data_IF_510841383735
#
_entry.id   IF_510841383735
#
_cell.length_a   1.000
_cell.length_b   1.000
_cell.length_c   1.000
_cell.angle_alpha   90.00
_cell.angle_beta   90.00
_cell.angle_gamma   90.00
#
_symmetry.space_group_name_H-M   'P 1'
#
loop_
_entity.id
_entity.type
_entity.pdbx_description
1 polymer ?
#
# COMPACT_ATOMS: atom_id res chain seq x y z
N UNK A 1 33.71 -17.11 10.18
CA UNK A 1 33.05 -16.25 9.67
C UNK A 1 32.62 -16.81 8.55
N UNK A 2 30.78 -16.05 8.29
CA UNK A 2 30.12 -16.41 7.45
C UNK A 2 30.32 -15.96 6.48
N UNK A 3 30.70 -16.12 5.34
CA UNK A 3 31.13 -15.72 4.11
C UNK A 3 30.02 -14.81 3.40
N UNK A 4 29.51 -13.32 3.24
CA UNK A 4 28.20 -13.58 2.45
C UNK A 4 28.47 -13.06 1.45
N UNK A 5 27.88 -13.86 0.36
CA UNK A 5 28.56 -13.91 -1.23
C UNK A 5 27.52 -12.52 -1.34
N UNK A 6 27.70 -12.09 -3.11
CA UNK A 6 27.12 -11.16 -3.53
C UNK A 6 25.75 -11.74 -3.71
N UNK A 7 25.34 -12.88 -4.39
CA UNK A 7 24.03 -13.05 -3.88
C UNK A 7 23.31 -12.96 -3.05
N UNK A 8 23.96 -13.58 -2.04
CA UNK A 8 23.01 -13.86 -0.32
C UNK A 8 22.78 -12.26 -0.26
N UNK A 9 23.94 -11.73 -0.18
CA UNK A 9 23.83 -9.63 0.44
C UNK A 9 22.47 -8.90 -1.09
N UNK A 10 22.35 -9.19 -2.04
CA UNK A 10 21.22 -8.97 -2.82
C UNK A 10 19.73 -9.92 -2.97
N UNK A 11 19.72 -10.93 -2.57
CA UNK A 11 18.26 -11.20 -2.13
C UNK A 11 18.34 -10.99 -0.54
N UNK A 12 19.06 -10.63 0.21
CA UNK A 12 18.48 -9.41 1.41
C UNK A 12 18.46 -7.95 1.45
N UNK A 13 19.01 -7.92 0.29
CA UNK A 13 18.57 -6.75 -0.04
C UNK A 13 17.46 -6.24 -0.83
N UNK A 14 17.01 -6.84 -1.79
CA UNK A 14 15.53 -7.20 -2.53
C UNK A 14 14.66 -7.62 -1.08
N UNK A 15 14.76 -8.37 -0.26
CA UNK A 15 13.78 -8.89 0.94
C UNK A 15 13.73 -7.49 2.00
N UNK A 16 14.76 -6.89 2.30
CA UNK A 16 14.27 -5.42 2.75
C UNK A 16 13.89 -4.31 2.27
N UNK A 17 13.79 -4.27 1.02
CA UNK A 17 13.12 -2.89 -0.12
C UNK A 17 11.62 -3.56 -0.21
N UNK A 18 11.37 -5.34 -0.54
CA UNK A 18 9.67 -5.76 -0.18
C UNK A 18 9.16 -5.90 0.88
N UNK A 19 7.86 -4.99 0.64
CA UNK A 19 7.57 -5.23 2.04
C UNK A 19 6.61 -6.37 2.08
N UNK A 20 6.21 -6.33 3.08
CA UNK A 20 5.66 -7.66 3.37
C UNK A 20 4.37 -7.32 3.98
N UNK A 21 3.24 -7.31 3.24
CA UNK A 21 1.89 -6.91 2.85
C UNK A 21 1.03 -7.93 3.69
N UNK A 22 1.39 -9.16 4.09
CA UNK A 22 1.03 -10.10 5.08
C UNK A 22 0.96 -9.26 6.32
N UNK A 23 2.60 -9.32 6.36
CA UNK A 23 2.61 -9.14 7.94
C UNK A 23 1.73 -7.57 8.41
N UNK A 24 1.86 -6.68 7.57
CA UNK A 24 1.32 -5.45 7.31
C UNK A 24 -0.25 -5.02 7.64
N UNK A 25 -0.87 -6.09 7.41
CA UNK A 25 -2.33 -6.54 7.49
C UNK A 25 -2.56 -7.55 8.77
N UNK A 26 -1.68 -8.25 8.92
CA UNK A 26 -1.81 -8.77 9.71
C UNK A 26 -1.82 -7.39 11.51
N UNK A 27 -1.08 -6.69 11.37
CA UNK A 27 -0.19 -5.64 12.35
C UNK A 27 -1.79 -4.48 11.88
N UNK A 28 -2.69 -4.42 10.89
CA UNK A 28 -3.33 -3.81 11.46
C UNK A 28 -3.52 -2.51 10.34
N UNK A 29 -2.92 -2.58 9.61
CA UNK A 29 -2.69 -2.07 8.35
C UNK A 29 -4.34 -1.67 7.65
N UNK A 30 -4.43 -0.08 7.32
CA UNK A 30 -5.51 0.22 6.69
C UNK A 30 -5.63 0.41 5.46
N UNK A 31 -6.36 -0.29 3.98
CA UNK A 31 -6.28 -0.70 3.03
C UNK A 31 -7.27 0.50 2.43
N UNK A 32 -6.54 0.82 1.53
CA UNK A 32 -7.16 2.36 0.65
C UNK A 32 -7.43 2.42 -0.63
N UNK A 33 -8.33 1.54 -0.97
CA UNK A 33 -8.34 1.84 -2.36
C UNK A 33 -8.93 2.84 -3.44
N UNK A 34 -7.89 3.62 -4.06
CA UNK A 34 -7.97 4.75 -4.66
C UNK A 34 -8.59 4.98 -6.38
N UNK A 35 -9.33 3.78 -6.32
CA UNK A 35 -9.97 3.38 -7.93
C UNK A 35 -11.30 4.52 -7.68
N UNK A 36 -11.97 4.59 -8.67
CA UNK A 36 -13.45 5.44 -8.84
C UNK A 36 -14.25 4.24 -8.09
N UNK A 37 -15.00 5.26 -7.44
CA UNK A 37 -16.62 4.68 -6.85
C UNK A 37 -17.26 3.32 -7.90
N UNK A 38 -17.27 3.69 -8.80
CA UNK A 38 -17.82 2.52 -9.74
C UNK A 38 -17.05 1.35 -9.61
N UNK A 39 -15.46 1.18 -10.10
CA UNK A 39 -14.47 -0.16 -10.12
C UNK A 39 -14.84 -0.59 -8.51
N UNK A 40 -14.42 0.54 -7.58
CA UNK A 40 -14.76 -0.01 -6.14
C UNK A 40 -15.95 -1.10 -5.88
N UNK A 41 -16.83 -0.45 -6.10
CA UNK A 41 -18.08 -1.28 -6.48
C UNK A 41 -18.66 -2.72 -7.06
N UNK A 42 -17.60 -3.02 -7.76
CA UNK A 42 -17.44 -3.94 -8.99
C UNK A 42 -16.73 -4.97 -7.78
N UNK A 43 -15.86 -4.70 -7.59
CA UNK A 43 -15.23 -5.41 -6.46
C UNK A 43 -13.98 -4.96 -5.41
N UNK A 44 -13.48 -5.40 -4.52
CA UNK A 44 -12.41 -4.81 -3.20
C UNK A 44 -12.15 -5.73 -2.68
N UNK A 45 -11.00 -5.24 -1.91
CA UNK A 45 -11.10 -5.99 -0.70
C UNK A 45 -11.99 -5.58 0.17
N UNK A 46 -11.80 -6.61 1.08
CA UNK A 46 -12.88 -6.81 2.57
C UNK A 46 -12.47 -5.82 3.40
N UNK A 47 -13.34 -4.78 3.91
CA UNK A 47 -12.61 -3.79 4.62
C UNK A 47 -11.97 -2.68 4.22
N UNK A 48 -11.84 -2.77 2.90
CA UNK A 48 -11.09 -1.12 2.53
C UNK A 48 -11.88 -0.25 2.15
N UNK A 49 -11.25 0.97 2.23
CA UNK A 49 -12.03 2.10 2.27
C UNK A 49 -12.15 2.29 0.74
N UNK A 50 -13.06 3.17 0.16
CA UNK A 50 -12.56 3.84 -0.99
C UNK A 50 -12.47 5.11 -1.08
N UNK A 51 -11.45 5.66 -1.65
CA UNK A 51 -11.04 7.15 -1.56
C UNK A 51 -10.21 7.50 -2.86
N UNK A 52 -11.01 7.88 -3.98
CA UNK A 52 -10.46 7.89 -5.11
C UNK A 52 -9.04 8.72 -4.93
N UNK A 53 -8.09 8.67 -6.19
CA UNK A 53 -7.01 9.25 -6.21
C UNK A 53 -7.56 10.91 -6.07
N UNK A 54 -7.90 11.90 -7.00
CA UNK A 54 -8.13 12.47 -6.76
C UNK A 54 -8.75 13.70 -5.29
N UNK A 55 -9.20 12.57 -4.50
CA UNK A 55 -10.06 12.96 -3.10
C UNK A 55 -8.24 12.94 -2.19
N UNK A 56 -7.62 11.87 -2.56
CA UNK A 56 -6.21 11.80 -1.27
C UNK A 56 -5.82 12.63 -0.80
N UNK A 57 -5.95 14.11 -1.28
CA UNK A 57 -4.66 15.38 -0.87
C UNK A 57 -5.73 15.96 -0.18
N UNK A 58 -7.31 15.62 0.03
CA UNK A 58 -8.00 16.44 0.68
C UNK A 58 -8.79 15.10 2.11
N UNK A 59 -7.90 14.55 1.81
CA UNK A 59 -8.04 13.34 2.94
C UNK A 59 -7.02 13.07 3.58
N UNK A 60 -6.02 13.89 4.05
CA UNK A 60 -4.84 14.09 4.72
C UNK A 60 -5.23 13.45 6.21
N UNK A 61 -5.73 14.73 6.40
CA UNK A 61 -6.38 14.73 8.38
C UNK A 61 -7.14 13.25 8.22
N UNK A 62 -8.12 12.46 7.70
CA UNK A 62 -8.82 11.43 7.97
C UNK A 62 -7.51 10.24 7.90
N UNK A 63 -6.70 10.33 7.24
CA UNK A 63 -5.25 9.61 7.11
C UNK A 63 -4.42 9.14 8.17
N UNK A 64 -4.16 10.49 8.84
CA UNK A 64 -3.12 10.54 9.95
C UNK A 64 -2.82 9.63 10.80
N UNK A 65 -4.78 8.90 11.19
CA UNK A 65 -4.88 8.80 12.17
C UNK A 65 -4.15 7.12 12.04
N UNK A 66 -4.01 6.46 11.29
CA UNK A 66 -4.06 5.32 10.48
C UNK A 66 -2.33 4.81 10.92
N UNK A 67 -2.48 3.39 11.45
CA UNK A 67 -0.87 3.37 11.89
C UNK A 67 0.10 3.22 10.60
N UNK A 68 -0.54 2.61 9.73
CA UNK A 68 -0.07 2.20 8.73
C UNK A 68 -1.14 1.95 7.14
N UNK A 69 -0.97 2.62 6.00
CA UNK A 69 -2.01 3.08 4.92
C UNK A 69 -1.25 1.88 4.16
N UNK A 70 -1.55 0.94 3.54
CA UNK A 70 -1.65 0.38 1.85
C UNK A 70 -2.63 0.66 0.91
N UNK A 71 -1.93 1.58 -0.10
CA UNK A 71 -2.96 2.07 -0.92
C UNK A 71 -3.11 1.07 -1.99
N UNK A 72 -3.82 0.80 -2.64
CA UNK A 72 -4.38 -0.38 -4.05
C UNK A 72 -4.71 0.43 -5.11
N UNK A 73 -4.78 -0.23 -6.26
CA UNK A 73 -5.37 0.33 -7.51
C UNK A 73 -6.24 -0.70 -8.41
N UNK A 74 -5.85 -0.62 -9.28
CA UNK A 74 -5.82 -1.32 -10.81
C UNK A 74 -5.11 -2.52 -10.99
N UNK A 75 -4.07 -1.48 -10.95
CA UNK A 75 -2.62 -2.22 -11.82
C UNK A 75 -1.55 -1.90 -10.70
N UNK A 76 -1.24 -0.70 -9.57
CA UNK A 76 -0.45 0.10 -8.62
C UNK A 76 -0.26 1.31 -9.52
N UNK A 77 -0.36 2.07 -10.48
CA UNK A 77 -0.28 3.17 -10.98
C UNK A 77 -0.85 4.12 -10.16
N UNK A 78 -2.27 4.47 -10.40
CA UNK A 78 -2.73 5.05 -9.60
C UNK A 78 -2.10 4.83 -7.97
N UNK A 79 -2.65 4.01 -7.27
CA UNK A 79 -1.96 3.70 -6.01
C UNK A 79 -0.22 4.30 -5.50
N UNK A 80 0.47 4.39 -6.53
CA UNK A 80 1.45 4.47 -6.27
C UNK A 80 2.03 6.27 -6.49
N UNK A 81 0.92 6.75 -7.42
CA UNK A 81 0.75 8.70 -7.06
C UNK A 81 -0.02 8.68 -5.46
N UNK A 82 -0.94 7.87 -5.36
CA UNK A 82 -1.24 7.78 -4.34
C UNK A 82 -0.31 7.82 -3.02
N UNK A 83 0.71 7.17 -3.15
CA UNK A 83 1.66 6.98 -2.33
C UNK A 83 2.57 7.47 -2.31
N UNK A 84 2.88 8.94 -3.05
CA UNK A 84 3.63 10.00 -3.42
C UNK A 84 3.21 11.31 -2.80
N UNK A 85 1.70 11.25 -2.79
CA UNK A 85 1.37 12.66 -2.40
C UNK A 85 1.32 12.20 -0.49
N UNK A 86 0.59 11.21 -0.73
CA UNK A 86 0.47 11.19 1.41
C UNK A 86 1.89 11.68 1.89
N UNK A 87 3.37 10.89 0.84
CA UNK A 87 3.96 11.05 1.71
C UNK A 87 4.86 12.53 1.40
N UNK A 88 4.51 13.13 0.60
CA UNK A 88 4.57 14.36 0.91
C UNK A 88 3.70 15.57 1.33
N UNK A 89 2.82 14.66 2.06
CA UNK A 89 2.13 15.65 3.10
C UNK A 89 2.09 15.40 4.42
N UNK A 90 3.34 14.24 4.64
CA UNK A 90 3.85 13.67 5.54
C UNK A 90 3.82 12.36 6.58
N UNK A 91 2.86 11.63 5.67
CA UNK A 91 2.07 10.28 6.10
C UNK A 91 3.89 9.80 5.74
N UNK A 92 4.08 8.90 6.78
CA UNK A 92 5.64 8.21 6.88
C UNK A 92 5.14 6.57 6.32
N UNK A 93 4.38 6.33 7.17
CA UNK A 93 3.96 4.42 7.18
C UNK A 93 3.08 4.39 6.19
N UNK A 94 3.22 4.47 4.76
CA UNK A 94 2.56 4.20 3.64
C UNK A 94 3.14 3.57 2.47
N UNK A 95 2.43 2.44 2.10
CA UNK A 95 2.83 1.50 0.94
C UNK A 95 2.16 1.16 -0.31
N UNK A 96 2.26 1.21 -1.17
CA UNK A 96 1.80 0.78 -2.51
C UNK A 96 1.91 -0.77 -2.53
N UNK A 97 0.38 -1.24 -2.50
CA UNK A 97 0.11 -2.96 -2.21
C UNK A 97 -0.03 -3.08 -3.97
N UNK A 98 0.17 -2.21 -4.72
CA UNK A 98 -0.45 -2.96 -6.47
C UNK A 98 -1.65 -2.92 -6.72
N UNK A 99 -2.09 -3.72 -7.81
CA UNK A 99 -3.58 -4.17 -7.44
C UNK A 99 -4.63 -4.58 -6.29
N UNK A 100 -5.69 -4.60 -6.26
CA UNK A 100 -6.29 -4.85 -5.21
C UNK A 100 -6.23 -6.03 -5.14
N UNK A 101 -6.42 -6.95 -6.59
CA UNK A 101 -6.04 -8.49 -6.47
C UNK A 101 -4.82 -8.46 -5.70
N UNK A 102 -3.89 -8.17 -5.83
CA UNK A 102 -2.38 -8.60 -5.21
C UNK A 102 -2.82 -8.34 -3.36
N UNK A 103 -3.36 -7.34 -3.75
CA UNK A 103 -3.59 -6.81 -1.44
C UNK A 103 -4.79 -7.97 -0.77
N UNK A 104 -5.38 -8.37 -1.52
CA UNK A 104 -6.33 -9.35 -1.75
C UNK A 104 -5.90 -10.71 -1.16
N UNK A 105 -5.01 -10.84 -2.03
CA UNK A 105 -4.60 -12.69 -1.40
C UNK A 105 -3.91 -12.57 -0.14
N UNK A 106 -3.66 -11.42 0.50
CA UNK A 106 -2.83 -11.25 1.64
C UNK A 106 -4.07 -11.29 3.05
N UNK A 107 -5.24 -11.33 2.54
CA UNK A 107 -6.58 -10.57 3.47
C UNK A 107 -7.26 -11.82 3.78
#
# INVERSE_FOLDING_TARGET
MSKINMLSLLKKLFKSTEVDLSQLIKDGATIIDVRSKGEFATGHVKGSINIPLEQIATSIDKLKSHSHIITCCRSGNRSGMALRTLKSKGLKNVTNGGSWQNVNQYK
#
